data_IF_277267477445
#
_entry.id   IF_277267477445
#
_cell.length_a   1.000
_cell.length_b   1.000
_cell.length_c   1.000
_cell.angle_alpha   90.00
_cell.angle_beta   90.00
_cell.angle_gamma   90.00
#
_symmetry.space_group_name_H-M   'P 1'
#
loop_
_entity.id
_entity.type
_entity.pdbx_description
1 polymer ?
#
# COMPACT_ATOMS: atom_id res chain seq x y z
N UNK A 1 27.03 -54.85 -46.54
CA UNK A 1 28.24 -53.97 -45.96
C UNK A 1 27.38 -52.61 -46.51
N UNK A 2 27.77 -51.78 -45.73
CA UNK A 2 27.48 -50.39 -45.70
C UNK A 2 26.44 -49.83 -46.00
N UNK A 3 26.17 -48.32 -45.37
CA UNK A 3 26.38 -47.51 -43.93
C UNK A 3 25.85 -46.32 -44.07
N UNK A 4 24.76 -45.93 -42.75
CA UNK A 4 25.01 -44.27 -42.52
C UNK A 4 25.06 -43.71 -43.78
N UNK A 5 23.85 -42.87 -44.08
CA UNK A 5 23.43 -41.51 -44.12
C UNK A 5 22.19 -41.52 -44.92
N UNK A 6 21.58 -41.44 -44.67
CA UNK A 6 20.20 -39.97 -44.36
C UNK A 6 19.08 -39.67 -43.13
N UNK A 7 19.59 -40.65 -41.62
CA UNK A 7 18.76 -40.09 -40.70
C UNK A 7 19.05 -38.53 -39.91
N UNK A 8 18.49 -38.06 -40.74
CA UNK A 8 18.80 -36.03 -40.31
C UNK A 8 17.15 -35.50 -40.85
N UNK A 9 16.88 -35.85 -40.31
CA UNK A 9 15.16 -34.58 -40.47
C UNK A 9 14.10 -34.91 -39.88
N UNK A 10 14.72 -34.42 -38.52
CA UNK A 10 14.03 -34.01 -37.34
C UNK A 10 14.72 -32.47 -37.43
N UNK A 11 14.04 -31.23 -37.56
CA UNK A 11 14.18 -30.06 -36.90
C UNK A 11 13.07 -29.53 -38.11
N UNK A 12 11.72 -29.22 -38.04
CA UNK A 12 10.70 -28.54 -38.24
C UNK A 12 11.33 -26.96 -37.78
N UNK A 13 12.09 -26.12 -37.88
CA UNK A 13 12.49 -25.19 -37.82
C UNK A 13 11.11 -23.99 -37.74
N UNK A 14 10.95 -23.30 -36.25
CA UNK A 14 9.97 -22.81 -36.43
C UNK A 14 10.59 -21.55 -36.99
N UNK A 15 9.73 -21.19 -38.07
CA UNK A 15 10.07 -19.79 -39.14
C UNK A 15 9.70 -18.59 -38.17
N UNK A 16 10.96 -18.41 -37.57
CA UNK A 16 10.83 -16.84 -37.19
C UNK A 16 10.41 -15.89 -38.15
N UNK A 17 9.49 -15.72 -38.20
CA UNK A 17 8.80 -14.72 -39.50
C UNK A 17 10.09 -13.17 -39.63
N UNK A 18 10.50 -13.40 -40.60
CA UNK A 18 11.77 -12.15 -40.68
C UNK A 18 11.24 -10.95 -40.42
N UNK A 19 11.32 -10.51 -39.62
CA UNK A 19 11.15 -9.14 -39.14
C UNK A 19 11.63 -8.33 -40.11
N UNK A 20 10.34 -7.86 -40.97
CA UNK A 20 10.94 -7.09 -42.25
C UNK A 20 11.61 -5.69 -41.77
N UNK A 21 13.21 -5.85 -42.16
CA UNK A 21 13.56 -4.30 -41.61
C UNK A 21 13.60 -3.10 -42.25
N UNK A 22 11.71 -3.04 -42.22
CA UNK A 22 11.80 -1.47 -42.93
C UNK A 22 11.14 -0.73 -41.65
N UNK A 23 10.82 -1.24 -40.72
CA UNK A 23 10.21 -0.44 -39.24
C UNK A 23 11.40 -0.10 -38.07
N UNK A 24 12.46 -0.07 -38.77
CA UNK A 24 13.95 0.23 -37.42
C UNK A 24 14.00 1.76 -37.67
N UNK A 25 13.32 2.76 -37.23
CA UNK A 25 14.08 4.06 -37.31
C UNK A 25 15.81 4.19 -37.20
N UNK A 26 16.29 4.47 -38.39
CA UNK A 26 17.07 4.41 -38.59
C UNK A 26 18.20 6.12 -37.88
N UNK A 27 19.32 6.01 -37.58
CA UNK A 27 19.88 7.51 -37.84
C UNK A 27 20.15 7.68 -38.61
N UNK A 28 19.86 8.80 -39.75
CA UNK A 28 20.06 9.46 -40.93
C UNK A 28 22.06 9.09 -40.99
N UNK A 29 22.57 8.71 -42.23
CA UNK A 29 23.85 8.14 -42.44
C UNK A 29 24.44 10.00 -42.49
N UNK A 30 25.27 10.12 -41.64
CA UNK A 30 25.96 11.28 -41.43
C UNK A 30 26.34 11.74 -43.02
N UNK A 31 25.88 13.13 -43.06
CA UNK A 31 26.09 13.59 -44.52
C UNK A 31 27.45 13.98 -44.89
N UNK A 32 28.09 13.18 -45.64
CA UNK A 32 29.49 13.17 -46.18
C UNK A 32 30.01 14.57 -46.97
N UNK A 33 28.69 14.92 -47.43
CA UNK A 33 28.89 16.40 -47.85
C UNK A 33 29.37 17.49 -47.42
N UNK A 34 30.85 18.00 -47.40
CA UNK A 34 30.98 19.51 -46.77
C UNK A 34 30.07 20.56 -46.98
N UNK A 35 29.37 20.57 -48.34
CA UNK A 35 28.69 21.49 -48.94
C UNK A 35 27.15 21.72 -48.22
N UNK A 36 26.39 20.75 -47.81
CA UNK A 36 25.33 19.99 -47.36
C UNK A 36 25.84 20.15 -45.84
N UNK A 37 26.59 19.93 -45.39
CA UNK A 37 26.92 20.03 -43.74
C UNK A 37 26.66 21.46 -43.54
N UNK A 38 27.20 22.38 -44.51
CA UNK A 38 27.53 24.09 -44.32
C UNK A 38 26.14 24.47 -43.99
N UNK A 39 25.71 23.86 -44.75
CA UNK A 39 24.11 24.63 -45.25
C UNK A 39 23.22 24.06 -44.01
N UNK A 40 23.03 23.03 -43.23
CA UNK A 40 22.61 22.14 -42.32
C UNK A 40 23.02 23.50 -41.08
N UNK A 41 24.22 23.66 -40.73
CA UNK A 41 24.89 24.07 -39.85
C UNK A 41 24.66 25.48 -39.66
N UNK A 42 24.43 25.96 -40.96
CA UNK A 42 23.92 27.75 -41.03
C UNK A 42 22.43 27.97 -40.44
N UNK A 43 21.07 26.20 -40.84
CA UNK A 43 20.11 26.46 -40.73
C UNK A 43 20.03 26.01 -38.89
N UNK A 44 20.46 24.94 -38.70
CA UNK A 44 20.78 25.23 -37.47
C UNK A 44 21.09 25.79 -35.99
N UNK A 45 21.69 27.25 -36.71
CA UNK A 45 22.41 28.43 -35.59
C UNK A 45 21.27 28.94 -35.86
N UNK A 46 20.25 29.39 -37.05
CA UNK A 46 19.29 30.24 -37.26
C UNK A 46 18.48 29.69 -36.42
N UNK A 47 17.96 28.59 -36.52
CA UNK A 47 17.01 27.83 -35.42
C UNK A 47 17.20 28.07 -34.32
N UNK A 48 18.51 27.83 -33.72
CA UNK A 48 18.59 27.84 -32.16
C UNK A 48 18.93 29.73 -31.54
N UNK A 49 18.87 30.81 -32.79
CA UNK A 49 19.09 31.89 -32.36
C UNK A 49 17.49 32.47 -32.81
N UNK A 50 16.57 31.56 -32.71
CA UNK A 50 15.12 31.88 -32.84
C UNK A 50 14.67 32.44 -34.14
N UNK A 51 15.12 32.42 -35.36
CA UNK A 51 14.95 32.82 -36.56
C UNK A 51 13.41 32.35 -37.44
N UNK A 52 12.41 32.47 -37.54
CA UNK A 52 11.42 31.76 -38.02
C UNK A 52 11.24 31.23 -39.13
N UNK A 53 12.34 31.86 -40.22
CA UNK A 53 12.82 31.39 -41.60
C UNK A 53 13.63 30.22 -41.51
N UNK A 54 14.55 30.10 -40.22
CA UNK A 54 14.71 28.72 -40.44
C UNK A 54 13.97 27.75 -40.10
N UNK A 55 12.69 27.55 -39.39
CA UNK A 55 11.55 26.31 -39.44
C UNK A 55 11.21 26.26 -40.49
N UNK A 56 11.11 27.36 -41.74
CA UNK A 56 10.59 26.42 -43.27
C UNK A 56 11.72 25.91 -44.04
N UNK A 57 12.83 25.38 -43.51
CA UNK A 57 13.81 25.17 -44.06
C UNK A 57 14.31 23.39 -43.16
N UNK A 58 13.43 23.30 -42.24
CA UNK A 58 13.95 22.24 -41.37
C UNK A 58 12.63 21.12 -41.84
N UNK A 59 13.28 19.83 -42.03
CA UNK A 59 12.24 19.05 -42.42
C UNK A 59 11.32 18.49 -41.43
N UNK A 60 9.90 18.31 -41.99
CA UNK A 60 8.66 18.04 -40.93
C UNK A 60 9.52 17.15 -40.35
N UNK A 61 8.64 16.44 -39.09
CA UNK A 61 9.46 15.54 -38.10
C UNK A 61 8.07 14.68 -38.92
N UNK A 62 8.66 13.29 -39.42
CA UNK A 62 7.92 12.50 -39.88
C UNK A 62 7.14 11.11 -38.33
N UNK A 63 6.52 10.33 -38.81
CA UNK A 63 5.89 9.50 -37.65
C UNK A 63 6.90 8.84 -36.96
N UNK A 64 8.09 8.41 -37.65
CA UNK A 64 9.30 7.72 -37.17
C UNK A 64 9.93 8.22 -36.53
N UNK A 65 9.84 9.45 -36.47
CA UNK A 65 10.70 10.56 -35.57
C UNK A 65 9.92 10.29 -33.98
N UNK A 66 10.47 9.63 -32.72
CA UNK A 66 10.12 9.70 -31.65
C UNK A 66 10.95 10.96 -30.87
N UNK A 67 10.02 11.41 -29.58
CA UNK A 67 10.65 12.15 -29.07
C UNK A 67 12.37 11.61 -28.27
N UNK A 68 13.38 11.86 -28.15
CA UNK A 68 14.67 11.17 -27.55
C UNK A 68 14.23 10.65 -26.36
N UNK A 69 13.48 11.19 -25.23
CA UNK A 69 12.66 10.90 -24.27
C UNK A 69 12.15 9.58 -24.21
N UNK A 70 11.54 8.77 -25.26
CA UNK A 70 11.00 7.65 -25.41
C UNK A 70 12.26 6.49 -25.91
N UNK A 71 13.36 7.22 -26.33
CA UNK A 71 14.13 6.17 -26.71
C UNK A 71 14.47 4.55 -26.04
N UNK A 72 14.27 4.53 -24.86
CA UNK A 72 14.57 3.37 -24.09
C UNK A 72 13.14 2.85 -24.03
N UNK A 73 12.11 3.12 -24.82
CA UNK A 73 10.90 2.48 -24.90
C UNK A 73 10.31 1.94 -26.18
N UNK A 74 11.54 2.22 -27.58
CA UNK A 74 11.52 1.82 -28.37
C UNK A 74 12.23 0.34 -28.46
N UNK A 75 13.08 -0.22 -27.31
CA UNK A 75 13.54 -1.74 -26.61
C UNK A 75 12.28 -2.33 -26.12
N UNK A 76 11.61 -3.19 -26.75
CA UNK A 76 10.29 -3.64 -25.95
C UNK A 76 10.91 -5.15 -25.32
N UNK A 77 11.91 -4.94 -25.37
CA UNK A 77 13.26 -6.68 -24.44
C UNK A 77 13.26 -5.31 -22.85
N UNK A 78 13.34 -4.35 -22.98
CA UNK A 78 13.78 -3.15 -21.56
C UNK A 78 12.39 -3.07 -21.34
N UNK A 79 11.68 -3.22 -21.62
CA UNK A 79 10.04 -2.95 -21.59
C UNK A 79 9.76 -4.15 -20.30
N UNK A 80 10.40 -4.22 -18.90
CA UNK A 80 10.11 -4.35 -17.72
C UNK A 80 8.17 -4.55 -17.50
N UNK A 81 7.40 -5.18 -17.82
CA UNK A 81 6.26 -6.02 -17.41
C UNK A 81 5.96 -6.37 -16.26
N UNK A 82 5.86 -5.11 -15.08
CA UNK A 82 6.25 -5.91 -13.80
C UNK A 82 4.83 -6.40 -13.24
N UNK A 83 4.13 -6.70 -13.99
CA UNK A 83 2.51 -7.13 -13.73
C UNK A 83 2.46 -8.56 -14.05
N UNK A 84 1.68 -9.19 -12.69
CA UNK A 84 1.00 -8.93 -11.99
C UNK A 84 1.60 -8.64 -10.55
N UNK A 85 1.56 -7.41 -9.83
CA UNK A 85 2.31 -6.72 -8.83
C UNK A 85 1.77 -7.94 -7.06
N UNK A 86 2.56 -8.13 -6.16
CA UNK A 86 2.08 -8.70 -4.94
C UNK A 86 2.10 -7.26 -4.03
N UNK A 87 0.48 -7.05 -3.62
CA UNK A 87 0.37 -6.00 -2.35
C UNK A 87 0.56 -7.08 -1.04
N UNK A 88 1.78 -6.48 -0.13
CA UNK A 88 1.76 -6.55 1.38
C UNK A 88 0.61 -6.52 1.87
N UNK A 89 -0.24 -7.00 2.88
CA UNK A 89 -0.97 -6.84 3.89
C UNK A 89 -0.92 -5.81 3.99
N UNK A 90 -2.31 -5.15 5.10
CA UNK A 90 -2.03 -4.06 5.62
C UNK A 90 -1.92 -4.43 7.32
N UNK A 91 -0.85 -4.82 7.55
CA UNK A 91 -0.72 -5.19 9.16
C UNK A 91 -1.03 -4.14 10.02
N UNK A 92 -1.88 -3.60 11.28
CA UNK A 92 -2.22 -2.89 11.81
C UNK A 92 -1.58 -2.38 13.14
N UNK A 93 -0.50 -3.40 13.20
CA UNK A 93 0.80 -3.60 13.76
C UNK A 93 1.71 -2.79 14.13
N UNK A 94 2.25 -2.72 12.68
CA UNK A 94 3.85 -2.55 12.69
C UNK A 94 4.04 -1.68 10.80
N UNK A 95 4.28 -0.82 10.88
CA UNK A 95 4.46 -0.19 9.14
C UNK A 95 5.91 -1.15 8.39
N UNK A 96 5.17 -1.59 7.36
CA UNK A 96 5.90 -2.12 6.45
C UNK A 96 7.64 -1.35 6.16
N UNK A 97 8.76 -1.68 5.66
CA UNK A 97 9.27 -0.49 4.99
C UNK A 97 8.68 -0.47 3.54
N UNK A 98 8.82 0.49 2.50
CA UNK A 98 8.53 0.81 1.30
C UNK A 98 8.46 -0.07 0.31
N UNK A 99 9.60 -0.41 0.42
CA UNK A 99 10.29 -1.23 -0.56
C UNK A 99 9.39 -3.06 -0.60
N UNK A 100 9.00 -3.23 0.46
CA UNK A 100 8.23 -4.39 0.81
C UNK A 100 6.80 -4.51 0.55
N UNK A 101 5.98 -3.35 0.49
CA UNK A 101 4.78 -3.05 0.30
C UNK A 101 4.23 -3.85 -0.92
N UNK A 102 4.68 -3.59 -2.05
CA UNK A 102 4.58 -4.10 -3.26
C UNK A 102 5.84 -4.38 -4.28
N UNK A 103 5.89 -5.34 -4.20
CA UNK A 103 6.90 -6.09 -5.51
C UNK A 103 6.27 -7.06 -6.45
N UNK A 104 7.23 -7.43 -7.60
CA UNK A 104 6.60 -7.84 -9.02
C UNK A 104 6.34 -9.01 -8.56
N UNK A 105 5.26 -10.09 -8.41
CA UNK A 105 4.70 -11.39 -8.67
C UNK A 105 6.17 -12.60 -9.11
N UNK A 106 6.89 -12.47 -9.72
CA UNK A 106 8.16 -12.89 -10.19
C UNK A 106 9.15 -12.86 -9.30
N UNK A 107 9.38 -11.87 -8.44
CA UNK A 107 10.06 -11.74 -8.00
C UNK A 107 9.65 -12.17 -6.28
N UNK A 108 8.22 -12.13 -5.92
CA UNK A 108 7.84 -12.70 -4.75
C UNK A 108 7.54 -14.24 -4.70
N UNK A 109 7.86 -14.59 -6.14
CA UNK A 109 7.50 -16.06 -5.98
C UNK A 109 8.84 -16.94 -5.74
N UNK A 110 9.66 -16.06 -6.39
CA UNK A 110 11.53 -16.44 -6.41
C UNK A 110 11.69 -16.14 -4.62
N UNK A 111 11.27 -15.41 -4.17
CA UNK A 111 11.85 -15.26 -2.78
C UNK A 111 11.60 -16.26 -2.04
N UNK A 112 9.62 -16.09 -1.70
CA UNK A 112 8.65 -17.57 -0.76
C UNK A 112 9.29 -18.71 -1.28
N UNK A 113 9.66 -18.91 -2.66
CA UNK A 113 10.14 -20.71 -3.00
C UNK A 113 12.00 -20.63 -2.14
N UNK A 114 12.73 -19.36 -2.48
CA UNK A 114 13.90 -19.70 -1.53
C UNK A 114 13.64 -19.89 -0.25
N UNK A 115 12.69 -19.39 0.89
CA UNK A 115 12.49 -19.18 2.42
C UNK A 115 12.31 -20.69 2.72
N UNK A 116 11.85 -21.91 1.47
CA UNK A 116 11.86 -23.06 2.24
C UNK A 116 12.70 -24.32 1.07
N UNK A 117 13.33 -23.67 0.57
CA UNK A 117 13.80 -24.44 -0.81
C UNK A 117 15.12 -23.80 -1.29
N UNK A 118 15.79 -23.69 -0.36
CA UNK A 118 17.44 -22.46 -0.33
C UNK A 118 18.20 -23.26 -1.30
N UNK A 119 18.35 -24.59 -1.33
CA UNK A 119 19.03 -25.22 -2.00
C UNK A 119 18.87 -25.64 -3.23
N UNK A 120 19.76 -25.51 -4.81
CA UNK A 120 19.90 -25.36 -5.75
C UNK A 120 18.79 -26.69 -6.66
N UNK A 121 19.31 -28.06 -5.73
CA UNK A 121 18.67 -28.62 -6.11
C UNK A 121 16.87 -29.30 -5.59
N UNK A 122 16.64 -28.57 -4.61
CA UNK A 122 15.20 -28.92 -3.48
C UNK A 122 14.59 -27.95 -4.36
N UNK A 123 13.20 -28.67 -4.34
CA UNK A 123 11.80 -28.27 -5.18
C UNK A 123 12.17 -27.77 -6.86
N UNK A 124 12.93 -28.57 -7.44
CA UNK A 124 13.19 -28.17 -8.80
C UNK A 124 12.10 -27.65 -9.39
N UNK A 125 11.25 -29.11 -9.54
CA UNK A 125 9.84 -28.74 -10.62
C UNK A 125 9.90 -27.41 -10.40
N UNK A 126 9.21 -26.96 -8.65
CA UNK A 126 8.30 -26.12 -8.95
C UNK A 126 9.40 -24.60 -8.91
N UNK A 127 10.32 -24.93 -9.17
CA UNK A 127 11.36 -23.32 -9.44
C UNK A 127 11.34 -23.15 -10.99
N UNK A 128 11.47 -24.61 -12.22
CA UNK A 128 11.68 -24.40 -13.56
C UNK A 128 10.38 -23.60 -13.81
N UNK A 129 8.70 -24.09 -13.07
CA UNK A 129 7.51 -23.38 -13.35
C UNK A 129 7.27 -21.93 -12.82
N UNK A 130 8.33 -21.44 -12.37
CA UNK A 130 8.02 -20.30 -11.60
C UNK A 130 7.40 -19.13 -12.84
N UNK A 131 8.15 -18.84 -13.81
CA UNK A 131 7.69 -18.08 -15.19
C UNK A 131 6.36 -18.25 -15.83
N UNK A 132 6.23 -19.65 -15.42
CA UNK A 132 5.00 -20.47 -16.08
C UNK A 132 3.60 -19.65 -15.29
N UNK A 133 3.96 -20.03 -13.76
CA UNK A 133 3.11 -19.72 -12.85
C UNK A 133 2.45 -17.80 -12.94
N UNK A 134 3.74 -17.09 -12.81
CA UNK A 134 3.85 -15.90 -13.89
C UNK A 134 3.02 -15.63 -14.71
N UNK A 135 3.38 -15.95 -15.67
CA UNK A 135 2.82 -15.95 -17.09
C UNK A 135 0.93 -16.40 -16.88
N UNK A 136 0.93 -17.26 -16.16
CA UNK A 136 -0.69 -17.80 -16.26
C UNK A 136 -1.46 -16.84 -15.22
N UNK A 137 -1.30 -16.44 -13.96
CA UNK A 137 -1.47 -15.29 -13.13
C UNK A 137 -1.62 -14.30 -14.34
N UNK A 138 -1.36 -13.72 -15.24
CA UNK A 138 -1.49 -12.74 -15.50
C UNK A 138 -2.51 -12.64 -17.02
N UNK A 139 -2.66 -13.81 -17.61
CA UNK A 139 -3.70 -14.24 -18.06
C UNK A 139 -4.92 -14.35 -17.35
N UNK A 140 -5.09 -14.61 -16.12
CA UNK A 140 -6.44 -15.17 -15.14
C UNK A 140 -6.60 -13.31 -15.15
N UNK A 141 -5.93 -12.37 -14.54
CA UNK A 141 -5.89 -11.00 -14.09
C UNK A 141 -5.98 -10.28 -15.26
N UNK A 142 -6.16 -10.63 -16.65
CA UNK A 142 -5.87 -9.33 -17.64
C UNK A 142 -7.29 -8.83 -17.52
N UNK A 143 -8.09 -9.75 -17.48
CA UNK A 143 -10.11 -9.43 -17.64
C UNK A 143 -10.42 -8.94 -16.21
N UNK A 144 -9.75 -8.75 -14.80
CA UNK A 144 -9.85 -8.42 -13.25
C UNK A 144 -9.57 -6.91 -13.37
N UNK A 145 -10.77 -6.29 -12.56
CA UNK A 145 -10.26 -5.19 -11.92
C UNK A 145 -10.00 -4.85 -10.60
N UNK A 146 -9.20 -4.37 -10.19
CA UNK A 146 -8.71 -4.32 -8.88
C UNK A 146 -7.64 -5.64 -8.03
N UNK A 147 -7.55 -5.24 -6.80
CA UNK A 147 -7.00 -6.53 -6.32
C UNK A 147 -7.42 -7.84 -5.62
N UNK A 148 -7.01 -8.62 -6.09
CA UNK A 148 -7.84 -9.95 -5.78
C UNK A 148 -6.87 -10.59 -4.53
N UNK A 149 -7.71 -11.61 -3.89
CA UNK A 149 -6.84 -12.59 -2.76
C UNK A 149 -5.74 -13.48 -3.52
N UNK A 150 -4.44 -13.30 -3.21
CA UNK A 150 -3.19 -13.80 -3.73
C UNK A 150 -3.11 -15.18 -2.99
N UNK A 151 -3.79 -15.58 -2.01
CA UNK A 151 -3.79 -17.00 -1.90
C UNK A 151 -4.68 -17.36 -2.39
N UNK A 152 -6.01 -17.51 -2.60
CA UNK A 152 -6.94 -17.99 -3.95
C UNK A 152 -6.51 -18.34 -5.10
N UNK A 153 -5.62 -16.82 -5.44
CA UNK A 153 -5.16 -17.10 -6.82
C UNK A 153 -4.03 -17.94 -6.96
N UNK A 154 -3.30 -17.92 -6.26
CA UNK A 154 -1.91 -19.01 -6.33
C UNK A 154 -2.51 -20.62 -6.20
N UNK A 155 -4.02 -20.79 -4.71
CA UNK A 155 -4.51 -21.98 -5.33
C UNK A 155 -5.10 -22.40 -6.58
N UNK A 156 -5.72 -21.22 -7.57
CA UNK A 156 -5.94 -21.79 -8.44
C UNK A 156 -5.10 -22.20 -9.80
N UNK A 157 -4.26 -21.14 -9.73
CA UNK A 157 -2.66 -21.22 -10.42
C UNK A 157 -2.18 -22.60 -9.94
N UNK A 158 -1.59 -23.08 -9.27
CA UNK A 158 -1.16 -23.87 -8.51
C UNK A 158 -1.51 -25.34 -8.98
N UNK A 159 -3.03 -25.28 -9.27
CA UNK A 159 -4.07 -26.47 -9.51
C UNK A 159 -4.09 -26.69 -10.95
N UNK A 160 -3.85 -25.53 -11.80
CA UNK A 160 -3.47 -25.50 -13.15
C UNK A 160 -2.26 -25.87 -13.52
N UNK A 161 -1.46 -25.43 -12.75
CA UNK A 161 0.59 -25.88 -12.99
C UNK A 161 0.18 -27.63 -12.86
N UNK A 162 -0.65 -28.45 -11.81
CA UNK A 162 -0.47 -29.66 -11.68
C UNK A 162 -1.24 -30.09 -13.24
N UNK A 163 -2.32 -29.84 -13.04
CA UNK A 163 -3.22 -30.41 -14.32
C UNK A 163 -2.41 -30.24 -16.11
N UNK A 164 -1.27 -29.51 -15.96
CA UNK A 164 -0.55 -29.12 -16.93
C UNK A 164 0.29 -29.80 -17.18
N UNK A 165 1.02 -30.36 -16.04
CA UNK A 165 2.41 -31.05 -16.29
C UNK A 165 1.68 -32.75 -16.06
N UNK A 166 0.93 -32.92 -15.49
CA UNK A 166 0.09 -34.27 -15.47
C UNK A 166 1.16 -35.72 -14.95
N UNK A 167 1.73 -35.25 -13.87
CA UNK A 167 2.88 -35.82 -13.29
C UNK A 167 2.48 -37.37 -12.45
N UNK A 168 3.08 -37.97 -12.57
CA UNK A 168 2.22 -39.67 -11.92
C UNK A 168 3.67 -39.67 -11.09
N UNK A 169 3.57 -40.70 -10.10
CA UNK A 169 4.12 -41.28 -8.59
C UNK A 169 4.50 -40.37 -7.79
N UNK A 170 6.14 -40.29 -7.93
CA UNK A 170 6.67 -39.29 -6.33
C UNK A 170 6.84 -38.28 -7.12
N UNK A 171 6.97 -37.77 -8.26
CA UNK A 171 7.27 -36.58 -9.02
C UNK A 171 6.22 -35.60 -8.78
N UNK A 172 5.06 -36.32 -8.94
CA UNK A 172 3.39 -35.21 -8.66
C UNK A 172 3.61 -35.24 -6.92
N UNK A 173 3.70 -36.30 -6.03
CA UNK A 173 3.68 -36.10 -4.38
C UNK A 173 4.68 -34.99 -4.45
N UNK A 174 5.84 -34.87 -4.29
CA UNK A 174 7.03 -34.11 -4.74
C UNK A 174 6.66 -32.20 -4.47
N UNK A 175 6.10 -32.41 -6.11
CA UNK A 175 5.33 -30.61 -6.62
C UNK A 175 4.46 -30.96 -5.65
N UNK A 176 2.98 -31.36 -5.18
CA UNK A 176 2.17 -30.99 -4.64
C UNK A 176 2.72 -30.77 -3.21
N UNK A 177 3.71 -30.93 -2.43
CA UNK A 177 4.65 -31.00 -0.83
C UNK A 177 5.45 -29.59 -1.19
N UNK A 178 5.95 -29.22 -2.60
CA UNK A 178 6.48 -27.68 -2.80
C UNK A 178 5.30 -26.91 -2.74
N UNK A 179 4.37 -27.18 -3.70
CA UNK A 179 3.30 -25.85 -3.55
C UNK A 179 2.51 -25.73 -2.17
N UNK A 180 2.38 -27.04 -1.43
CA UNK A 180 1.61 -26.75 0.13
C UNK A 180 2.48 -25.81 0.47
N UNK A 181 4.03 -26.08 0.58
CA UNK A 181 4.83 -24.77 1.25
C UNK A 181 5.17 -24.02 0.72
N UNK A 182 4.98 -23.51 -0.08
CA UNK A 182 4.65 -22.10 -1.16
C UNK A 182 3.44 -21.71 -0.97
N UNK A 183 1.90 -22.40 -1.15
CA UNK A 183 1.38 -21.28 -0.38
C UNK A 183 1.22 -20.95 1.39
N UNK A 184 1.87 -21.71 1.93
CA UNK A 184 2.26 -21.50 3.55
C UNK A 184 2.73 -19.79 3.54
N UNK A 185 3.82 -19.66 2.50
CA UNK A 185 4.57 -18.15 2.57
C UNK A 185 3.37 -17.15 2.38
N UNK A 186 2.26 -17.55 1.76
CA UNK A 186 1.33 -16.23 1.44
C UNK A 186 0.85 -15.60 2.94
N UNK A 187 1.18 -14.41 2.81
CA UNK A 187 0.30 -13.73 4.28
C UNK A 187 -0.78 -13.39 4.09
N UNK A 188 -1.65 -14.27 5.35
CA UNK A 188 -2.86 -13.68 5.36
C UNK A 188 -3.26 -11.81 5.02
N UNK A 189 -4.12 -11.96 4.38
CA UNK A 189 -4.40 -10.88 3.59
C UNK A 189 -3.86 -10.45 2.25
N UNK A 190 -2.96 -10.94 2.09
CA UNK A 190 -2.25 -10.53 0.73
C UNK A 190 -2.77 -10.09 -0.74
N UNK A 191 -2.84 -9.68 -1.01
CA UNK A 191 -3.40 -9.13 -2.64
C UNK A 191 -2.71 -9.39 -3.49
N UNK A 192 -3.08 -9.64 -5.26
CA UNK A 192 -2.99 -9.16 -6.32
C UNK A 192 -3.08 -8.30 -7.16
N UNK A 193 -2.54 -7.64 -7.59
CA UNK A 193 -2.99 -6.54 -8.70
C UNK A 193 -2.65 -6.82 -10.02
N UNK A 194 -3.43 -7.10 -11.11
CA UNK A 194 -3.38 -7.23 -12.09
C UNK A 194 -2.53 -5.73 -13.12
N UNK A 195 -2.43 -5.99 -14.80
CA UNK A 195 -2.59 -4.90 -14.98
C UNK A 195 -3.66 -4.26 -15.44
N UNK A 196 -4.36 -3.18 -15.51
CA UNK A 196 -5.92 -2.73 -15.32
C UNK A 196 -5.96 -1.20 -15.61
N UNK A 197 -7.42 -0.76 -15.50
CA UNK A 197 -7.62 0.73 -15.81
C UNK A 197 -7.10 1.55 -14.92
N UNK A 198 -7.39 1.23 -13.32
CA UNK A 198 -6.73 1.98 -12.38
C UNK A 198 -5.70 1.45 -10.94
N UNK A 199 -4.85 0.96 -11.82
CA UNK A 199 -3.81 0.24 -10.82
C UNK A 199 -3.13 1.40 -10.06
N UNK A 200 -2.79 2.32 -10.92
CA UNK A 200 -2.28 3.55 -9.53
C UNK A 200 -3.01 4.12 -8.48
N UNK A 201 -4.36 4.25 -8.97
CA UNK A 201 -5.28 4.42 -8.03
C UNK A 201 -5.31 3.07 -6.46
N UNK A 202 -5.27 1.86 -7.17
CA UNK A 202 -5.64 1.16 -6.15
C UNK A 202 -3.83 0.81 -5.09
N UNK A 203 -2.60 0.93 -5.78
CA UNK A 203 -1.82 1.35 -5.30
C UNK A 203 -1.60 2.80 -4.55
N UNK A 204 -1.96 3.59 -4.51
CA UNK A 204 -2.39 4.56 -3.83
C UNK A 204 -3.11 4.17 -2.70
N UNK A 205 -4.30 3.80 -2.64
CA UNK A 205 -5.06 3.35 -1.55
C UNK A 205 -4.66 2.42 -0.92
N UNK A 206 -3.76 1.40 -1.16
CA UNK A 206 -2.85 0.35 -0.86
C UNK A 206 -1.69 1.14 0.43
N UNK A 207 -0.54 2.13 -0.53
CA UNK A 207 0.24 2.98 0.37
C UNK A 207 -0.77 3.56 1.45
N UNK A 208 -2.00 4.24 1.15
CA UNK A 208 -2.81 5.05 2.29
C UNK A 208 -2.73 4.43 3.76
N UNK A 209 -3.29 3.16 3.20
CA UNK A 209 -3.73 2.23 4.49
C UNK A 209 -2.58 1.70 5.13
N UNK A 210 -1.24 1.53 4.24
CA UNK A 210 -0.50 0.96 5.49
C UNK A 210 0.32 1.76 6.17
N UNK A 211 -0.29 3.37 5.74
CA UNK A 211 0.45 3.94 6.48
C UNK A 211 -0.21 5.13 7.32
N UNK A 212 -1.85 4.82 7.25
CA UNK A 212 -2.59 5.08 8.25
C UNK A 212 -3.20 4.80 9.07
N UNK A 213 -3.23 3.34 8.79
CA UNK A 213 -3.83 2.34 10.17
C UNK A 213 -2.87 1.81 10.99
N UNK A 214 -1.09 1.31 10.95
CA UNK A 214 -0.35 1.50 11.82
C UNK A 214 -0.53 2.85 12.99
N UNK A 215 -1.11 4.21 12.05
CA UNK A 215 -0.26 5.61 12.72
C UNK A 215 -1.93 5.50 13.46
N UNK A 216 -2.99 5.50 13.09
CA UNK A 216 -4.09 5.53 13.59
C UNK A 216 -4.58 4.66 15.41
N UNK A 217 -3.96 3.08 14.98
CA UNK A 217 -3.94 2.28 16.48
C UNK A 217 -3.08 2.64 16.99
N UNK A 218 -1.76 3.56 16.61
CA UNK A 218 -0.81 3.85 17.75
C UNK A 218 -1.49 5.41 18.48
N UNK A 219 -1.83 5.96 17.70
CA UNK A 219 -2.91 6.78 18.33
C UNK A 219 -4.20 6.84 19.03
N UNK A 220 -4.83 5.69 18.81
CA UNK A 220 -5.91 5.41 19.89
C UNK A 220 -5.02 4.84 21.21
N UNK A 221 -4.16 4.24 20.81
CA UNK A 221 -3.65 3.73 22.37
C UNK A 221 -3.31 4.80 23.34
N UNK A 222 -2.72 5.74 22.38
CA UNK A 222 -2.13 6.97 23.07
C UNK A 222 -3.48 7.57 23.70
N UNK A 223 -4.97 8.08 23.05
CA UNK A 223 -5.58 8.60 23.51
C UNK A 223 -6.72 7.81 25.06
N UNK A 224 -6.32 6.50 24.54
CA UNK A 224 -6.70 5.43 25.64
C UNK A 224 -5.87 5.51 27.19
N UNK A 225 -4.45 5.33 27.08
CA UNK A 225 -3.73 5.97 27.99
C UNK A 225 -3.71 7.58 28.72
N UNK A 226 -4.19 8.58 27.70
CA UNK A 226 -4.50 9.73 28.41
C UNK A 226 -5.62 9.67 29.17
N UNK A 227 -6.66 9.10 28.03
CA UNK A 227 -8.25 9.17 29.08
C UNK A 227 -8.16 8.35 30.55
N UNK A 228 -7.78 7.37 30.77
CA UNK A 228 -7.20 6.27 31.48
C UNK A 228 -6.43 7.17 32.51
N UNK A 229 -5.13 7.81 32.44
CA UNK A 229 -4.22 8.74 33.32
C UNK A 229 -4.67 10.04 33.89
N UNK A 230 -6.49 10.52 32.64
CA UNK A 230 -7.12 11.58 33.58
C UNK A 230 -8.17 10.92 34.31
N UNK A 231 -8.90 9.86 34.59
CA UNK A 231 -9.77 9.70 35.01
C UNK A 231 -9.01 9.21 36.07
N UNK A 232 -8.04 8.17 36.47
CA UNK A 232 -7.45 8.16 37.44
C UNK A 232 -6.94 8.99 38.40
N UNK A 233 -6.62 10.18 38.03
CA UNK A 233 -6.53 11.35 38.64
C UNK A 233 -7.25 12.13 39.18
N UNK A 234 -8.47 12.26 38.40
CA UNK A 234 -10.14 12.76 38.98
C UNK A 234 -10.32 11.81 40.24
N UNK A 235 -10.17 10.36 40.28
CA UNK A 235 -10.78 9.39 41.20
C UNK A 235 -9.48 9.82 42.91
N UNK A 236 -8.08 9.77 42.35
CA UNK A 236 -7.58 10.39 43.39
C UNK A 236 -7.67 11.34 44.00
N UNK A 237 -7.98 12.70 43.06
CA UNK A 237 -8.54 14.21 43.84
C UNK A 237 -9.97 14.02 44.28
N UNK A 238 -10.79 13.03 44.30
CA UNK A 238 -12.74 12.76 44.41
C UNK A 238 -12.06 12.32 45.54
N UNK A 239 -11.12 11.14 46.27
CA UNK A 239 -10.91 10.10 47.52
C UNK A 239 -9.95 11.31 48.52
N UNK A 240 -9.78 12.82 47.82
CA UNK A 240 -9.09 14.06 48.48
C UNK A 240 -10.13 14.91 49.38
N UNK A 241 -10.99 14.95 48.48
CA UNK A 241 -12.34 15.82 48.50
C UNK A 241 -13.25 15.69 49.80
N UNK A 242 -13.43 16.84 50.31
CA UNK A 242 -14.18 16.92 51.78
C UNK A 242 -15.68 16.11 51.37
N UNK A 243 -16.00 15.76 49.75
CA UNK A 243 -17.29 15.40 49.43
C UNK A 243 -17.32 13.98 49.90
N UNK A 244 -15.79 13.36 49.36
CA UNK A 244 -16.23 11.75 49.57
C UNK A 244 -15.84 11.49 50.97
N UNK A 245 -15.35 12.26 51.83
CA UNK A 245 -15.07 12.62 53.77
C UNK A 245 -16.21 12.88 54.09
N UNK A 246 -17.51 13.42 53.84
CA UNK A 246 -18.69 13.51 54.37
C UNK A 246 -19.12 12.16 55.64
N UNK A 247 -19.24 12.56 56.59
CA UNK A 247 -19.51 12.01 57.65
C UNK A 247 -20.34 10.62 57.79
N UNK A 248 -21.43 11.03 56.76
CA UNK A 248 -22.30 10.15 56.27
C UNK A 248 -21.83 8.60 55.75
N UNK A 249 -20.89 9.43 54.68
CA UNK A 249 -20.50 8.38 53.81
C UNK A 249 -19.10 6.86 54.55
N UNK A 250 -18.42 8.00 55.31
CA UNK A 250 -17.72 6.94 56.65
C UNK A 250 -18.34 6.34 57.40
N UNK A 251 -19.58 6.93 57.75
CA UNK A 251 -20.61 6.08 59.07
C UNK A 251 -21.47 5.04 57.93
N UNK A 252 -21.55 4.68 56.27
CA UNK A 252 -21.86 3.73 55.93
C UNK A 252 -20.88 2.56 55.79
N UNK A 253 -19.54 3.01 55.59
CA UNK A 253 -18.72 2.09 55.15
C UNK A 253 -18.10 1.36 56.42
N UNK A 254 -18.47 1.84 57.83
CA UNK A 254 -17.90 1.37 58.83
C UNK A 254 -19.72 0.55 59.45
N UNK A 255 -19.77 -0.60 59.56
CA UNK A 255 -21.30 -1.39 60.12
C UNK A 255 -21.18 -1.17 61.51
N UNK A 256 -21.86 -2.29 62.07
CA UNK A 256 -22.37 -1.85 63.53
C UNK A 256 -21.44 -1.61 64.40
N UNK A 257 -20.26 -1.15 64.17
CA UNK A 257 -18.99 -1.22 65.15
C UNK A 257 -19.23 0.62 65.34
N UNK A 258 -19.91 1.14 64.95
CA UNK A 258 -19.60 2.86 64.79
C UNK A 258 -19.76 3.71 66.12
N UNK A 259 -20.07 2.94 67.09
CA UNK A 259 -20.53 3.27 68.54
C UNK A 259 -18.86 3.18 68.88
N UNK A 260 -17.83 2.97 69.00
CA UNK A 260 -16.66 2.56 69.35
C UNK A 260 -15.43 3.57 68.69
N UNK A 261 -15.59 4.11 67.49
CA UNK A 261 -15.34 4.88 66.66
C UNK A 261 -15.57 6.45 66.96
N UNK A 262 -14.88 7.23 67.66
CA UNK A 262 -15.55 9.12 67.50
C UNK A 262 -14.91 9.35 66.07
N UNK A 263 -16.01 9.47 65.20
CA UNK A 263 -15.68 10.05 63.52
C UNK A 263 -14.88 11.48 63.39
N UNK A 264 -15.38 12.30 64.56
CA UNK A 264 -15.57 13.47 64.58
C UNK A 264 -13.16 13.67 65.23
N UNK A 265 -13.00 12.97 65.91
CA UNK A 265 -11.97 12.82 66.25
C UNK A 265 -11.01 12.09 65.31
N UNK A 266 -11.48 11.15 64.69
CA UNK A 266 -10.84 10.25 63.42
C UNK A 266 -10.66 11.27 63.19
N UNK A 267 -11.40 12.44 61.91
CA UNK A 267 -11.24 13.51 61.52
C UNK A 267 -9.86 14.35 61.52
N UNK A 268 -10.30 14.88 62.87
CA UNK A 268 -9.49 15.98 63.47
C UNK A 268 -7.81 15.21 63.60
N UNK A 269 -7.76 14.03 63.75
CA UNK A 269 -6.05 13.20 63.15
C UNK A 269 -5.94 13.07 61.65
N UNK A 270 -6.97 12.71 60.35
CA UNK A 270 -6.76 12.87 58.90
C UNK A 270 -6.10 14.44 58.75
N UNK A 271 -6.88 15.06 59.48
CA UNK A 271 -6.21 16.71 58.90
C UNK A 271 -4.97 17.29 58.88
N UNK A 272 -4.39 16.32 59.28
CA UNK A 272 -2.87 16.51 58.80
C UNK A 272 -1.99 16.01 58.13
N UNK A 273 -2.58 15.04 57.83
CA UNK A 273 -1.90 13.74 56.72
C UNK A 273 -2.08 13.95 55.11
N UNK A 274 -2.36 15.41 54.96
CA UNK A 274 -2.72 15.84 53.42
C UNK A 274 -1.57 16.46 52.69
N UNK A 275 -0.89 15.55 52.31
CA UNK A 275 0.44 15.60 51.23
C UNK A 275 -0.79 16.21 49.79
N UNK A 276 -0.29 17.75 49.80
CA UNK A 276 -0.47 18.15 48.37
C UNK A 276 -2.06 18.92 47.95
N UNK A 277 -1.87 20.45 47.77
CA UNK A 277 -2.79 21.29 47.43
C UNK A 277 -4.19 20.32 47.24
N UNK A 278 -5.04 20.79 47.40
CA UNK A 278 -6.90 20.52 46.11
C UNK A 278 -6.69 21.19 45.11
N UNK A 279 -6.86 20.65 44.03
CA UNK A 279 -6.83 21.29 42.62
C UNK A 279 -7.51 22.32 42.47
N UNK A 280 -7.13 23.19 42.09
CA UNK A 280 -7.60 24.41 41.52
C UNK A 280 -8.99 24.78 39.91
N UNK A 281 -9.76 25.29 40.42
CA UNK A 281 -11.47 24.65 39.81
C UNK A 281 -11.11 24.90 37.98
N UNK A 282 -10.10 25.78 37.78
CA UNK A 282 -9.74 26.29 36.59
C UNK A 282 -9.16 24.83 35.94
N UNK A 283 -8.25 24.31 36.64
CA UNK A 283 -7.66 23.06 36.18
C UNK A 283 -8.44 22.17 35.91
N UNK A 284 -9.44 21.49 37.18
CA UNK A 284 -10.55 20.31 37.23
C UNK A 284 -11.34 20.55 35.75
N UNK A 285 -12.22 21.66 35.50
CA UNK A 285 -12.47 22.24 33.95
C UNK A 285 -12.25 22.17 32.84
N UNK A 286 -10.74 22.45 33.16
CA UNK A 286 -9.88 22.06 31.75
C UNK A 286 -9.99 20.29 31.44
N UNK A 287 -9.10 19.41 32.62
CA UNK A 287 -9.10 18.54 32.37
C UNK A 287 -10.47 17.98 31.70
N UNK A 288 -11.70 18.03 32.53
CA UNK A 288 -13.01 17.51 32.25
C UNK A 288 -13.30 18.37 30.82
N UNK A 289 -13.07 19.38 30.33
CA UNK A 289 -13.33 19.81 28.81
C UNK A 289 -12.23 18.40 27.89
N UNK A 290 -10.98 18.65 28.38
CA UNK A 290 -10.17 17.75 27.39
C UNK A 290 -10.92 16.34 27.46
N UNK A 291 -10.96 15.99 28.48
CA UNK A 291 -11.69 14.39 28.75
C UNK A 291 -12.60 14.09 28.08
N UNK A 292 -13.64 14.94 27.69
CA UNK A 292 -14.91 15.27 26.84
C UNK A 292 -14.42 15.19 25.48
N UNK A 293 -13.51 15.79 25.06
CA UNK A 293 -12.89 15.81 23.59
C UNK A 293 -12.30 14.79 23.11
N UNK A 294 -11.83 14.21 24.50
CA UNK A 294 -10.77 12.57 23.96
C UNK A 294 -11.80 11.28 23.81
N UNK A 295 -12.90 11.56 24.66
CA UNK A 295 -14.08 10.39 24.88
C UNK A 295 -14.94 10.97 23.42
N UNK A 296 -15.25 12.34 23.30
CA UNK A 296 -15.72 11.68 22.08
C UNK A 296 -14.86 11.64 20.64
N UNK A 297 -14.12 11.42 20.50
CA UNK A 297 -13.47 11.05 19.41
C UNK A 297 -13.79 9.57 18.56
N UNK A 298 -14.09 9.32 17.67
CA UNK A 298 -14.15 8.46 16.69
C UNK A 298 -13.57 8.59 15.64
N UNK A 299 -12.56 7.34 15.31
CA UNK A 299 -11.73 7.52 13.98
C UNK A 299 -12.80 7.47 12.35
N UNK A 300 -12.59 8.55 12.11
CA UNK A 300 -13.20 8.01 10.38
C UNK A 300 -13.21 7.10 10.09
N UNK A 301 -13.65 5.96 9.44
CA UNK A 301 -14.06 4.67 8.45
C UNK A 301 -13.07 4.86 6.95
N UNK A 302 -13.81 6.28 6.93
CA UNK A 302 -13.09 6.74 5.38
C UNK A 302 -11.69 7.15 5.85
N UNK A 303 -10.74 6.56 4.96
CA UNK A 303 -9.35 7.05 4.94
C UNK A 303 -8.97 7.79 3.65
N UNK A 304 -9.64 7.24 2.69
CA UNK A 304 -9.17 8.14 1.03
C UNK A 304 -10.43 8.83 0.60
N UNK A 305 -10.35 9.87 -0.18
CA UNK A 305 -11.54 10.41 -0.14
C UNK A 305 -11.04 11.17 -1.97
N UNK A 306 -11.85 10.39 -2.64
CA UNK A 306 -11.43 10.65 -4.34
C UNK A 306 -12.60 11.46 -5.10
N UNK A 307 -12.52 12.97 -5.16
CA UNK A 307 -13.27 13.95 -5.61
C UNK A 307 -12.99 13.82 -7.00
N UNK A 308 -13.66 13.93 -8.19
CA UNK A 308 -13.56 14.02 -9.21
C UNK A 308 -14.85 14.58 -10.10
N UNK A 309 -14.61 14.79 -11.29
CA UNK A 309 -15.33 15.45 -12.47
C UNK A 309 -15.83 14.49 -13.15
N UNK A 310 -17.31 13.83 -13.06
CA UNK A 310 -17.33 12.99 -13.43
C UNK A 310 -17.88 11.50 -13.18
N UNK A 311 -17.65 10.26 -13.71
CA UNK A 311 -17.74 9.33 -12.71
C UNK A 311 -16.39 8.54 -12.47
N UNK A 312 -16.47 8.12 -11.92
CA UNK A 312 -15.48 7.19 -11.16
C UNK A 312 -16.15 5.65 -10.64
N UNK A 313 -17.08 5.36 -11.98
CA UNK A 313 -18.31 4.36 -12.07
C UNK A 313 -17.29 2.86 -11.79
N UNK A 314 -16.52 2.14 -11.01
CA UNK A 314 -16.37 1.01 -10.85
C UNK A 314 -16.96 0.38 -9.18
N UNK A 315 -17.58 -0.57 -9.32
CA UNK A 315 -18.01 -1.35 -7.98
C UNK A 315 -17.20 -1.17 -7.16
N UNK A 316 -15.25 -1.23 -6.95
CA UNK A 316 -14.24 -1.47 -6.20
C UNK A 316 -14.23 -0.07 -5.07
N UNK A 317 -14.63 0.93 -5.62
CA UNK A 317 -15.18 2.41 -4.63
C UNK A 317 -16.34 2.48 -3.37
N UNK A 318 -17.55 1.62 -4.34
CA UNK A 318 -18.53 1.60 -3.67
C UNK A 318 -18.82 0.53 -2.53
N UNK A 319 -17.74 -0.70 -3.01
CA UNK A 319 -17.77 -1.77 -2.09
C UNK A 319 -16.73 -1.82 -1.01
N UNK A 320 -15.83 -0.50 -0.88
CA UNK A 320 -14.96 -0.19 0.27
C UNK A 320 -15.46 0.16 1.61
N UNK A 321 -15.52 0.30 2.14
CA UNK A 321 -15.64 0.46 3.48
C UNK A 321 -14.56 2.01 3.93
N UNK A 322 -13.43 1.88 3.62
CA UNK A 322 -12.34 2.92 3.38
C UNK A 322 -12.06 3.88 2.50
N UNK A 323 -12.83 3.71 1.35
CA UNK A 323 -12.88 4.83 0.82
C UNK A 323 -14.15 5.22 0.44
N UNK A 324 -14.36 6.77 -0.12
CA UNK A 324 -15.34 7.25 -0.57
C UNK A 324 -15.14 7.97 -2.03
N UNK A 325 -15.99 8.31 -2.95
CA UNK A 325 -15.63 9.16 -4.10
C UNK A 325 -17.09 9.76 -3.88
N UNK A 326 -16.78 11.48 -4.50
CA UNK A 326 -17.56 12.79 -4.67
C UNK A 326 -17.46 13.49 -5.80
N UNK A 327 -18.82 13.34 -6.26
CA UNK A 327 -18.37 14.52 -7.14
C UNK A 327 -18.93 15.29 -7.38
N UNK A 328 -17.79 16.64 -7.57
CA UNK A 328 -17.98 18.35 -7.81
C UNK A 328 -17.60 18.58 -8.57
N UNK A 329 -17.98 19.60 -9.59
CA UNK A 329 -17.46 20.32 -10.87
C UNK A 329 -16.20 21.24 -10.31
N UNK A 330 -15.69 21.37 -8.60
CA UNK A 330 -14.28 21.65 -9.12
C UNK A 330 -13.96 20.96 -7.78
N UNK A 331 -13.57 19.75 -8.10
CA UNK A 331 -12.42 18.40 -7.73
C UNK A 331 -11.43 19.07 -6.25
N UNK A 332 -10.50 19.92 -6.95
CA UNK A 332 -9.32 20.72 -6.14
C UNK A 332 -10.07 21.66 -4.94
N UNK A 333 -10.71 22.50 -5.57
CA UNK A 333 -11.65 23.14 -4.40
C UNK A 333 -12.34 22.45 -3.00
N UNK A 334 -12.93 21.58 -3.96
CA UNK A 334 -13.83 20.31 -2.67
C UNK A 334 -12.99 19.81 -1.71
N UNK A 335 -12.04 19.53 -2.47
CA UNK A 335 -10.77 18.54 -1.75
C UNK A 335 -10.09 19.11 -0.47
N UNK A 336 -10.05 20.50 -0.82
CA UNK A 336 -9.31 21.47 0.18
C UNK A 336 -10.19 21.97 1.15
N UNK A 337 -11.58 22.52 1.05
CA UNK A 337 -12.62 22.29 2.07
C UNK A 337 -12.41 21.13 3.28
N UNK A 338 -12.85 19.55 2.61
CA UNK A 338 -12.97 18.23 3.26
C UNK A 338 -11.69 18.08 3.69
N UNK A 339 -10.47 18.42 3.24
CA UNK A 339 -9.12 18.63 3.86
C UNK A 339 -8.97 19.47 5.10
N UNK A 340 -9.25 20.83 4.95
CA UNK A 340 -9.29 22.24 5.87
C UNK A 340 -10.34 21.46 7.01
N UNK A 341 -11.57 21.15 6.90
CA UNK A 341 -12.56 20.45 8.05
C UNK A 341 -11.62 19.54 8.67
N UNK A 342 -11.59 18.44 8.20
CA UNK A 342 -11.07 16.94 8.92
C UNK A 342 -9.34 17.52 9.57
N UNK A 343 -8.81 18.51 9.04
CA UNK A 343 -7.53 19.43 9.92
C UNK A 343 -8.02 19.99 11.19
N UNK A 344 -9.19 20.49 10.78
CA UNK A 344 -9.74 21.36 12.50
C UNK A 344 -10.39 20.19 13.03
N UNK A 345 -10.87 19.50 12.56
CA UNK A 345 -11.30 18.09 13.88
C UNK A 345 -9.84 17.61 14.56
N UNK A 346 -8.83 17.36 13.55
CA UNK A 346 -7.62 16.59 14.40
C UNK A 346 -6.93 17.66 14.99
N UNK A 347 -6.84 18.70 14.68
CA UNK A 347 -6.35 20.14 15.54
C UNK A 347 -6.58 19.89 16.82
N UNK A 348 -7.96 20.13 17.31
CA UNK A 348 -8.71 20.38 18.76
C UNK A 348 -8.23 18.63 19.74
N UNK A 349 -8.24 17.37 18.83
CA UNK A 349 -8.12 16.48 19.23
C UNK A 349 -6.47 16.25 19.63
N UNK A 350 -5.14 16.71 19.04
CA UNK A 350 -4.02 16.61 19.15
C UNK A 350 -3.68 17.92 20.14
N UNK A 351 -4.47 18.98 20.70
CA UNK A 351 -4.45 19.83 21.57
C UNK A 351 -4.97 19.14 22.61
N UNK A 352 -5.97 17.90 22.75
CA UNK A 352 -6.42 17.35 24.02
C UNK A 352 -5.45 16.53 24.55
N UNK A 353 -4.26 15.75 23.41
CA UNK A 353 -3.65 14.50 23.70
C UNK A 353 -2.36 15.62 24.29
N UNK A 354 -1.71 16.48 24.11
CA UNK A 354 -0.82 17.28 24.34
C UNK A 354 -0.61 17.53 25.45
#
# INVERSE_FOLDING_TARGET
MSTQQSLREEEDELEVAEVNPEGLPRLTVAVKDAKATRELMFTLRHFHLGDPAASERLAKVDDDLLPALLNPYRDSSKLLYNYPLFLAPHSGEKQLPDAELVQPIDRWLQSATAAFAAAKESARILKDHLPWLGHRMRGILADREGPVDAAAMLLETTNALQEHLQLKGEAKQSLASDIEQLLKQVPENGELLGYGRYPALHLLIHAALNQALPRRTQFQLQIDRCIYGLKELFEVEWEKSEESMEPRVARDSIGLGSNFFDPAALSAVMDHSYGTQQMPKERRERIQRVLATLESWQPDPVLVRFVHIGSLADDWVSQSTFCEALTDADPCAKAMEIFDLKAAEFADIFCAVR
#
